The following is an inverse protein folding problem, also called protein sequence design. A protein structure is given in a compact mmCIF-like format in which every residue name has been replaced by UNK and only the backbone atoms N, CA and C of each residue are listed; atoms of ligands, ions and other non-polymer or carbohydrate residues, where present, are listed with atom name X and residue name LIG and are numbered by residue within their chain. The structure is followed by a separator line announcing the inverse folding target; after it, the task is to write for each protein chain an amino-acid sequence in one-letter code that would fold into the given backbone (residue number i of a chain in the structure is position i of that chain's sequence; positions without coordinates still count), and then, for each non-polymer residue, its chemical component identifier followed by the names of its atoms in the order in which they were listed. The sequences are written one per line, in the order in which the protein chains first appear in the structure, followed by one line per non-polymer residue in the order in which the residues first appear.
data_IF_645884874057
#
_entry.id   IF_645884874057
#
_cell.length_a   1.000
_cell.length_b   1.000
_cell.length_c   1.000
_cell.angle_alpha   90.00
_cell.angle_beta   90.00
_cell.angle_gamma   90.00
#
_symmetry.space_group_name_H-M   'P 1'
#
loop_
_entity.id
_entity.type
_entity.pdbx_description
1 polymer ?
#
# COMPACT_ATOMS: atom_id res chain seq x y z
N UNK A 1 25.09 -7.43 -6.44
CA UNK A 1 25.26 -5.93 -6.14
C UNK A 1 26.10 -5.76 -4.79
N UNK A 2 26.71 -5.05 -5.07
CA UNK A 2 27.80 -4.48 -3.84
C UNK A 2 27.34 -3.18 -3.27
N UNK A 3 27.95 -3.03 -2.20
CA UNK A 3 27.25 -1.96 -0.98
C UNK A 3 27.94 -0.59 -2.48
N UNK A 4 28.68 -0.74 -2.52
CA UNK A 4 29.14 0.71 -3.59
C UNK A 4 28.22 0.62 -5.24
N UNK A 5 27.54 -0.36 -5.29
CA UNK A 5 26.69 0.16 -6.12
C UNK A 5 25.45 0.38 -5.67
N UNK A 6 25.20 0.18 -4.56
CA UNK A 6 23.68 0.81 -4.04
C UNK A 6 24.36 2.02 -3.64
N UNK A 7 25.49 2.55 -3.04
CA UNK A 7 25.60 3.93 -2.85
C UNK A 7 25.86 4.84 -4.07
N UNK A 8 26.22 4.44 -5.21
CA UNK A 8 25.70 5.32 -6.20
C UNK A 8 24.82 5.62 -6.71
N UNK A 9 24.21 4.27 -6.69
CA UNK A 9 22.35 4.15 -7.57
C UNK A 9 21.45 5.11 -6.76
N UNK A 10 21.67 5.09 -5.34
CA UNK A 10 20.66 5.53 -4.74
C UNK A 10 21.21 7.00 -4.22
N UNK A 11 21.94 7.43 -5.23
CA UNK A 11 22.63 8.72 -4.51
C UNK A 11 23.41 9.13 -2.94
N UNK A 12 23.83 8.35 -2.52
CA UNK A 12 24.18 8.07 -1.28
C UNK A 12 25.45 8.60 -0.88
N UNK A 13 26.57 8.74 -1.71
CA UNK A 13 27.35 9.37 -1.86
C UNK A 13 27.37 10.83 -1.40
N UNK A 14 26.76 11.35 -2.43
CA UNK A 14 26.26 12.62 -2.01
C UNK A 14 25.82 13.45 -0.70
N UNK A 15 25.16 12.38 0.55
CA UNK A 15 25.06 12.68 1.70
C UNK A 15 25.90 14.01 2.55
N UNK A 16 25.05 14.74 2.59
CA UNK A 16 25.57 16.02 3.86
C UNK A 16 25.17 15.64 4.89
N UNK A 17 25.16 15.15 5.21
CA UNK A 17 24.76 14.37 6.84
C UNK A 17 23.66 15.43 7.72
N UNK A 18 23.03 15.80 6.94
CA UNK A 18 22.21 17.29 7.07
C UNK A 18 21.40 17.26 8.63
N UNK A 19 20.65 15.77 8.76
CA UNK A 19 19.74 15.44 9.67
C UNK A 19 18.46 15.05 9.05
N UNK A 20 17.97 16.21 7.75
CA UNK A 20 16.48 16.05 7.37
C UNK A 20 15.75 14.82 7.27
N UNK A 21 16.64 14.01 6.85
CA UNK A 21 15.67 12.32 6.73
C UNK A 21 15.44 12.33 8.01
N UNK A 22 16.78 12.24 9.34
CA UNK A 22 16.11 11.82 10.15
C UNK A 22 15.13 12.71 11.54
N UNK A 23 15.48 13.93 10.97
CA UNK A 23 13.66 14.82 11.47
C UNK A 23 12.83 14.20 11.15
N UNK A 24 12.62 14.53 10.06
CA UNK A 24 10.85 13.86 9.41
C UNK A 24 11.07 12.58 9.51
N UNK A 25 11.19 11.74 9.73
CA UNK A 25 11.47 10.31 9.55
C UNK A 25 10.32 9.89 11.46
N UNK A 26 9.22 9.08 10.60
CA UNK A 26 8.27 8.82 11.70
C UNK A 26 8.78 7.97 12.77
N UNK A 27 9.63 6.68 12.36
CA UNK A 27 10.21 5.88 12.67
C UNK A 27 11.67 6.86 14.31
N UNK A 28 12.19 7.17 13.35
CA UNK A 28 12.99 8.38 14.08
C UNK A 28 12.06 9.08 15.50
N UNK A 29 11.31 9.40 14.89
CA UNK A 29 10.59 10.13 16.32
C UNK A 29 10.60 9.31 17.93
N UNK A 30 10.24 8.43 17.58
CA UNK A 30 9.49 6.90 18.40
C UNK A 30 10.86 6.23 18.69
N UNK A 31 11.89 5.57 17.78
CA UNK A 31 12.55 4.99 18.20
C UNK A 31 14.12 5.54 18.48
N UNK A 32 14.72 5.77 19.41
CA UNK A 32 15.93 6.32 19.50
C UNK A 32 16.77 5.76 18.52
N UNK A 33 16.90 4.39 18.70
CA UNK A 33 17.80 3.66 17.88
C UNK A 33 17.68 3.48 16.38
N UNK A 34 16.76 4.19 16.02
CA UNK A 34 16.73 4.21 14.31
C UNK A 34 16.75 5.73 13.57
N UNK A 35 18.15 5.77 12.98
CA UNK A 35 18.82 7.57 12.18
C UNK A 35 18.70 7.07 10.64
N UNK A 36 17.96 7.32 9.46
CA UNK A 36 18.10 7.11 7.91
C UNK A 36 19.38 8.02 8.17
N UNK A 37 19.61 8.66 8.71
CA UNK A 37 21.22 9.68 8.47
C UNK A 37 22.52 8.69 8.75
N UNK A 38 22.74 8.03 9.99
CA UNK A 38 23.23 6.90 10.68
C UNK A 38 23.03 5.50 9.65
N UNK A 39 22.39 5.14 9.26
CA UNK A 39 22.29 4.16 8.26
C UNK A 39 22.82 4.49 6.49
N UNK A 40 22.93 6.23 6.63
CA UNK A 40 23.81 6.01 5.20
C UNK A 40 24.93 6.44 5.98
N UNK A 41 25.70 6.60 6.52
CA UNK A 41 26.98 6.98 7.64
C UNK A 41 27.35 5.80 7.05
N UNK A 42 26.76 4.76 7.49
CA UNK A 42 27.34 3.45 7.96
C UNK A 42 27.90 2.50 6.60
N UNK A 43 27.26 2.98 5.49
CA UNK A 43 27.21 2.56 4.08
C UNK A 43 28.48 3.27 3.59
N UNK A 44 28.80 4.98 3.91
CA UNK A 44 29.85 5.77 3.76
C UNK A 44 30.93 5.32 4.45
N UNK A 45 30.62 4.80 4.95
CA UNK A 45 32.18 4.20 6.46
C UNK A 45 32.44 3.17 5.59
N UNK A 46 31.68 1.77 4.62
CA UNK A 46 32.17 0.67 4.34
C UNK A 46 31.53 -0.12 5.84
N UNK A 47 30.74 0.12 6.77
CA UNK A 47 30.50 -1.10 7.30
C UNK A 47 29.20 -1.63 6.94
N UNK A 48 29.26 -2.23 5.98
CA UNK A 48 28.40 -3.44 5.54
C UNK A 48 27.63 -4.16 6.61
N UNK A 49 28.36 -4.76 7.61
CA UNK A 49 27.94 -5.90 8.31
C UNK A 49 27.12 -5.31 9.39
N UNK A 50 27.74 -3.83 9.70
CA UNK A 50 26.47 -2.81 11.02
C UNK A 50 25.43 -3.16 10.16
N UNK A 51 24.97 -2.74 9.18
CA UNK A 51 23.91 -2.55 8.46
C UNK A 51 22.98 -3.75 7.89
N UNK A 52 24.07 -4.68 7.84
CA UNK A 52 23.17 -6.61 6.89
C UNK A 52 22.63 -6.63 8.50
N UNK A 53 23.37 -7.06 9.62
CA UNK A 53 23.59 -7.98 10.54
C UNK A 53 22.54 -6.77 11.63
N UNK A 54 21.98 -6.25 11.21
CA UNK A 54 21.66 -4.78 12.27
C UNK A 54 19.76 -4.57 12.11
N UNK A 55 18.91 -5.30 13.19
CA UNK A 55 17.35 -4.88 13.15
C UNK A 55 17.02 -4.01 12.32
N UNK A 56 17.60 -2.85 13.08
CA UNK A 56 16.85 -1.63 12.59
C UNK A 56 17.07 -0.84 11.02
N UNK A 57 17.30 -2.26 10.13
CA UNK A 57 17.76 -1.93 8.87
C UNK A 57 16.07 -2.27 8.55
N UNK A 58 15.17 -3.24 9.24
CA UNK A 58 13.35 -3.49 8.72
C UNK A 58 12.75 -2.42 9.60
N UNK A 59 13.50 -1.76 10.40
CA UNK A 59 12.38 -0.64 11.08
C UNK A 59 12.27 0.62 9.91
N UNK A 60 12.93 0.63 8.74
CA UNK A 60 12.05 1.89 7.79
C UNK A 60 11.04 1.43 7.73
N UNK A 61 9.81 2.19 7.38
CA UNK A 61 8.29 2.10 6.27
C UNK A 61 8.61 2.25 4.90
N UNK A 62 9.58 2.86 4.36
CA UNK A 62 9.45 2.88 3.01
C UNK A 62 8.43 4.10 2.42
N UNK A 63 7.84 4.78 3.47
CA UNK A 63 7.25 5.75 2.98
C UNK A 63 7.55 6.88 2.33
N UNK A 64 8.63 7.08 1.98
CA UNK A 64 9.04 8.19 1.01
C UNK A 64 9.00 9.46 1.97
N UNK A 65 8.90 9.92 3.32
CA UNK A 65 8.84 11.24 3.89
C UNK A 65 9.99 12.10 3.58
N UNK A 66 11.01 11.34 3.50
CA UNK A 66 12.74 11.63 3.50
C UNK A 66 13.65 12.21 2.48
N UNK A 67 13.12 11.60 1.46
CA UNK A 67 13.59 11.98 -0.13
C UNK A 67 13.72 13.26 -0.67
N UNK A 68 11.90 14.11 -0.35
CA UNK A 68 11.45 15.51 -0.84
C UNK A 68 12.58 16.17 0.03
N UNK A 69 12.94 15.99 1.38
CA UNK A 69 13.46 16.77 2.13
C UNK A 69 15.07 16.90 1.86
N UNK A 70 15.88 15.85 1.17
CA UNK A 70 17.03 15.78 0.58
C UNK A 70 17.56 16.69 0.03
N UNK A 71 18.31 17.91 0.38
CA UNK A 71 19.25 18.16 -0.41
C UNK A 71 20.10 17.74 -1.49
N UNK A 72 20.89 16.29 -1.34
CA UNK A 72 21.17 15.80 -2.26
C UNK A 72 20.63 14.88 -2.79
N UNK A 73 18.90 14.91 -3.15
CA UNK A 73 18.26 13.71 -3.53
C UNK A 73 18.41 12.38 -3.50
N UNK A 74 18.61 12.06 -1.79
CA UNK A 74 19.23 10.75 -1.77
C UNK A 74 18.13 9.68 -1.78
N UNK A 75 17.87 8.72 -2.65
CA UNK A 75 16.89 8.00 -2.97
C UNK A 75 17.09 6.99 -1.50
N UNK A 76 16.67 7.25 -0.63
CA UNK A 76 16.65 6.43 0.76
C UNK A 76 16.10 5.14 0.99
N UNK A 77 14.40 5.02 0.04
CA UNK A 77 13.94 3.88 0.38
C UNK A 77 14.48 2.86 -0.41
N UNK A 78 14.57 2.99 -1.88
CA UNK A 78 15.38 2.53 -2.76
C UNK A 78 16.93 1.46 -2.07
N UNK A 79 17.71 2.84 -1.32
CA UNK A 79 18.65 2.28 -0.46
C UNK A 79 18.39 1.19 0.30
N UNK A 80 17.01 1.54 1.37
CA UNK A 80 17.05 0.22 2.30
C UNK A 80 16.40 -0.94 1.46
N UNK A 81 15.90 -0.63 0.75
CA UNK A 81 15.21 -1.90 -0.17
C UNK A 81 16.15 -3.02 -1.06
N UNK A 82 17.28 -2.56 -1.03
CA UNK A 82 18.52 -3.27 -1.98
C UNK A 82 19.55 -3.42 -0.48
N UNK A 83 19.78 -2.54 0.48
CA UNK A 83 20.20 -2.85 1.57
C UNK A 83 19.51 -4.34 2.21
N UNK A 84 18.23 -3.93 2.74
CA UNK A 84 17.59 -5.41 2.99
C UNK A 84 17.45 -6.77 2.14
N UNK A 85 18.00 -6.64 1.07
CA UNK A 85 18.04 -7.63 0.16
C UNK A 85 19.57 -8.60 -0.05
N UNK A 86 20.35 -7.71 0.22
CA UNK A 86 21.74 -8.10 0.86
C UNK A 86 21.35 -9.07 2.03
N UNK A 87 20.79 -8.48 3.13
CA UNK A 87 20.45 -8.85 4.48
C UNK A 87 19.90 -10.03 4.73
N UNK A 88 18.85 -10.40 3.37
CA UNK A 88 17.86 -11.47 3.06
C UNK A 88 18.72 -12.68 2.48
N UNK A 89 19.92 -12.55 1.44
CA UNK A 89 20.95 -13.43 0.91
C UNK A 89 21.83 -13.63 1.99
N UNK A 90 22.29 -13.18 3.23
CA UNK A 90 22.63 -13.70 4.54
C UNK A 90 21.89 -13.96 5.54
N UNK A 91 20.71 -14.31 5.00
CA UNK A 91 19.97 -14.70 5.97
C UNK A 91 19.19 -13.89 6.95
N UNK A 92 19.57 -13.15 7.11
CA UNK A 92 18.47 -11.76 7.80
C UNK A 92 17.33 -11.36 7.74
N UNK A 93 16.25 -11.45 8.13
CA UNK A 93 15.35 -10.92 8.01
C UNK A 93 14.25 -10.33 9.22
N UNK A 94 13.46 -9.19 8.66
CA UNK A 94 12.91 -8.31 9.49
C UNK A 94 11.40 -9.09 10.49
N UNK A 95 11.36 -9.02 11.67
CA UNK A 95 10.52 -9.68 12.37
C UNK A 95 8.81 -9.11 11.42
N UNK A 96 8.62 -10.01 11.01
CA UNK A 96 7.13 -10.14 10.37
C UNK A 96 6.48 -10.27 11.17
N UNK A 97 4.81 -9.23 11.33
CA UNK A 97 4.31 -9.30 11.56
C UNK A 97 3.19 -10.54 11.39
N UNK A 98 2.50 -10.77 12.77
CA UNK A 98 1.75 -12.32 12.73
C UNK A 98 2.91 -13.54 12.44
N UNK A 99 3.71 -13.27 13.14
CA UNK A 99 4.82 -14.62 12.98
C UNK A 99 5.08 -15.18 11.64
N UNK A 100 5.12 -14.13 10.64
CA UNK A 100 5.53 -13.76 9.32
C UNK A 100 4.66 -15.07 8.41
N UNK A 101 3.09 -15.04 8.65
CA UNK A 101 2.40 -15.73 7.96
C UNK A 101 1.88 -15.38 6.70
N UNK A 102 1.68 -13.65 6.39
CA UNK A 102 1.60 -13.43 4.99
C UNK A 102 3.12 -13.69 4.23
N UNK A 103 4.10 -13.52 4.73
CA UNK A 103 5.19 -13.45 3.43
C UNK A 103 5.62 -15.64 3.49
N UNK A 104 4.92 -16.29 4.59
CA UNK A 104 5.44 -17.92 4.30
C UNK A 104 4.40 -18.26 3.62
N UNK A 105 2.92 -17.90 3.34
CA UNK A 105 1.67 -17.85 1.97
C UNK A 105 2.41 -17.34 1.07
N UNK A 106 2.75 -16.27 0.90
CA UNK A 106 3.08 -15.42 -0.27
C UNK A 106 4.03 -16.17 -1.04
N UNK A 107 5.39 -17.21 0.00
CA UNK A 107 6.77 -17.55 -0.74
C UNK A 107 5.67 -19.19 -1.13
N UNK A 108 4.79 -19.69 -0.48
CA UNK A 108 3.83 -20.75 -0.57
C UNK A 108 3.02 -20.62 -2.07
N UNK A 109 2.86 -19.59 -2.05
CA UNK A 109 1.57 -19.13 -3.72
C UNK A 109 2.60 -19.44 -4.74
N UNK A 110 3.95 -19.29 -5.12
CA UNK A 110 4.83 -19.19 -5.99
C UNK A 110 5.08 -20.52 -6.55
N UNK A 111 4.35 -21.46 -6.07
CA UNK A 111 3.95 -23.14 -6.45
C UNK A 111 2.97 -23.01 -7.24
N UNK A 112 3.30 -23.35 -8.56
CA UNK A 112 2.24 -23.40 -9.47
C UNK A 112 1.14 -24.47 -9.27
N UNK A 113 1.82 -25.40 -8.34
CA UNK A 113 0.85 -26.79 -8.22
C UNK A 113 0.02 -26.05 -7.46
N UNK A 114 -0.15 -25.09 -6.61
CA UNK A 114 -0.78 -24.77 -5.36
C UNK A 114 -2.44 -24.23 -6.10
N UNK A 115 -2.98 -24.70 -6.00
CA UNK A 115 -4.08 -24.18 -6.30
C UNK A 115 -5.00 -23.82 -5.35
N UNK A 116 -5.50 -22.33 -5.62
CA UNK A 116 -6.39 -20.97 -4.80
C UNK A 116 -7.43 -20.93 -5.08
N UNK A 117 -8.54 -21.11 -3.78
CA UNK A 117 -10.06 -20.40 -3.56
C UNK A 117 -10.09 -18.84 -3.83
N UNK A 118 -9.13 -18.05 -4.39
CA UNK A 118 -9.35 -16.63 -3.90
C UNK A 118 -10.55 -15.61 -4.82
N UNK A 119 -11.49 -16.80 -5.38
CA UNK A 119 -12.40 -15.97 -5.50
C UNK A 119 -13.99 -16.79 -5.20
N UNK A 120 -13.76 -17.30 -4.01
CA UNK A 120 -15.14 -17.84 -3.63
C UNK A 120 -15.76 -16.69 -2.96
N UNK A 121 -15.01 -15.55 -2.87
CA UNK A 121 -16.05 -14.47 -2.20
C UNK A 121 -16.98 -13.72 -3.32
N UNK A 122 -17.16 -13.78 -4.54
CA UNK A 122 -17.46 -13.71 -5.56
C UNK A 122 -19.24 -14.24 -5.51
N UNK A 123 -20.17 -13.65 -5.60
CA UNK A 123 -21.82 -13.91 -5.94
C UNK A 123 -22.03 -13.82 -7.48
N UNK A 124 -23.31 -14.09 -8.07
CA UNK A 124 -23.75 -13.80 -8.60
C UNK A 124 -24.35 -12.00 -9.11
N UNK A 125 -24.37 -11.63 -8.05
CA UNK A 125 -24.45 -9.91 -8.03
C UNK A 125 -23.48 -9.07 -9.19
N UNK A 126 -22.36 -10.08 -8.84
CA UNK A 126 -21.02 -9.28 -9.92
C UNK A 126 -20.81 -9.46 -11.39
N UNK A 127 -21.05 -8.71 -12.48
CA UNK A 127 -20.78 -9.31 -13.97
C UNK A 127 -19.28 -9.22 -14.10
N UNK A 128 -18.95 -10.77 -14.60
CA UNK A 128 -17.17 -10.58 -14.91
C UNK A 128 -17.55 -10.85 -16.19
N UNK A 129 -16.39 -11.12 -16.81
CA UNK A 129 -16.29 -11.74 -18.51
C UNK A 129 -14.73 -12.05 -18.35
N UNK A 130 -14.77 -13.36 -19.11
CA UNK A 130 -13.26 -13.62 -19.84
C UNK A 130 -12.96 -13.35 -20.77
N UNK A 131 -13.53 -12.14 -21.49
CA UNK A 131 -13.39 -12.02 -22.33
C UNK A 131 -13.58 -10.17 -22.47
N UNK A 132 -12.84 -9.65 -21.66
CA UNK A 132 -12.92 -7.96 -21.19
C UNK A 132 -11.83 -7.34 -21.78
N UNK A 133 -11.59 -6.19 -22.16
CA UNK A 133 -10.40 -5.54 -22.19
C UNK A 133 -9.72 -4.86 -21.16
N UNK A 134 -10.24 -5.00 -20.07
CA UNK A 134 -10.21 -4.88 -18.43
C UNK A 134 -9.79 -5.72 -17.78
N UNK A 135 -8.97 -5.71 -16.72
CA UNK A 135 -8.66 -6.90 -15.74
C UNK A 135 -9.10 -5.85 -14.68
N UNK A 136 -9.57 -6.31 -13.26
CA UNK A 136 -9.50 -6.06 -12.08
C UNK A 136 -8.46 -6.92 -11.19
N UNK A 137 -7.06 -6.43 -10.61
CA UNK A 137 -6.01 -6.90 -9.93
C UNK A 137 -6.91 -7.00 -8.33
N UNK A 138 -7.42 -8.04 -7.97
CA UNK A 138 -7.74 -8.43 -6.88
C UNK A 138 -6.84 -8.52 -5.93
N UNK A 139 -5.44 -8.73 -5.82
CA UNK A 139 -4.29 -8.94 -5.29
C UNK A 139 -4.22 -9.42 -3.81
N UNK A 140 -3.72 -9.11 -2.76
CA UNK A 140 -3.42 -10.14 -1.55
C UNK A 140 -5.42 -9.96 -0.60
N UNK A 141 -6.32 -9.12 -0.98
CA UNK A 141 -7.09 -9.16 -0.30
C UNK A 141 -7.78 -9.93 0.67
N UNK A 142 -8.32 -10.82 -0.32
CA UNK A 142 -8.91 -12.20 -0.20
C UNK A 142 -8.03 -13.42 1.28
N UNK A 143 -7.13 -12.69 0.92
CA UNK A 143 -6.08 -13.66 2.43
C UNK A 143 -6.07 -12.63 3.45
N UNK A 144 -6.46 -11.48 3.54
CA UNK A 144 -6.25 -10.62 4.91
C UNK A 144 -7.68 -10.57 5.51
N UNK A 145 -8.55 -11.18 4.69
CA UNK A 145 -9.91 -11.38 5.51
C UNK A 145 -10.04 -12.82 6.38
N UNK A 146 -8.81 -13.74 6.41
CA UNK A 146 -8.58 -15.02 7.06
C UNK A 146 -7.42 -15.21 7.52
N UNK A 147 -7.08 -14.22 7.36
CA UNK A 147 -5.39 -14.23 8.44
C UNK A 147 -5.34 -13.41 10.03
N UNK A 148 -6.22 -12.46 9.53
CA UNK A 148 -6.58 -11.27 10.47
C UNK A 148 -7.88 -11.59 11.22
N UNK A 149 -7.65 -11.49 12.80
CA UNK A 149 -8.21 -11.60 14.25
C UNK A 149 -9.24 -10.97 14.31
N UNK A 150 -9.72 -10.30 12.99
CA UNK A 150 -10.58 -8.91 13.00
C UNK A 150 -10.89 -8.65 12.20
N UNK A 151 -12.13 -8.06 12.13
CA UNK A 151 -12.58 -7.50 10.93
C UNK A 151 -11.57 -6.30 9.82
N UNK A 152 -10.85 -7.29 8.47
CA UNK A 152 -10.15 -6.31 7.92
C UNK A 152 -10.99 -5.60 6.48
N UNK A 153 -12.14 -6.23 6.43
CA UNK A 153 -13.21 -5.62 5.51
C UNK A 153 -12.31 -5.41 3.87
N UNK A 154 -11.29 -5.95 4.05
CA UNK A 154 -10.77 -6.17 3.08
C UNK A 154 -11.48 -6.59 1.28
N UNK A 155 -12.53 -7.64 2.02
CA UNK A 155 -13.04 -8.34 0.61
C UNK A 155 -14.44 -7.10 0.36
N UNK A 156 -15.23 -6.70 1.30
CA UNK A 156 -15.56 -5.60 0.75
C UNK A 156 -15.19 -4.07 0.05
N UNK A 157 -13.18 -4.21 -0.18
CA UNK A 157 -12.95 -3.14 -1.09
C UNK A 157 -13.36 -3.78 -2.30
N UNK A 158 -12.91 -5.11 -2.67
CA UNK A 158 -12.77 -6.01 -4.06
C UNK A 158 -14.28 -5.62 -3.93
N UNK A 159 -15.24 -5.97 -3.24
CA UNK A 159 -16.94 -5.88 -4.19
C UNK A 159 -17.38 -4.72 -4.46
N UNK A 160 -16.58 -3.64 -3.86
CA UNK A 160 -16.74 -2.09 -3.88
C UNK A 160 -16.33 -1.67 -5.17
N UNK A 161 -15.58 -2.14 -5.33
CA UNK A 161 -14.54 -2.31 -6.99
C UNK A 161 -15.41 -2.83 -8.00
N UNK A 162 -16.05 -3.71 -7.65
CA UNK A 162 -16.19 -4.33 -8.37
C UNK A 162 -18.04 -4.01 -9.11
N UNK A 163 -18.51 -3.46 -7.74
CA UNK A 163 -19.70 -2.41 -7.62
C UNK A 163 -19.78 -1.25 -9.09
N UNK A 164 -18.16 -0.52 -8.81
CA UNK A 164 -18.32 0.66 -9.66
C UNK A 164 -18.31 0.31 -11.01
N UNK A 165 -17.10 -1.01 -11.39
CA UNK A 165 -17.55 -1.16 -12.74
C UNK A 165 -18.14 -1.51 -13.11
N UNK A 166 -18.82 -2.06 -12.49
CA UNK A 166 -20.47 -2.71 -13.15
C UNK A 166 -21.27 -1.73 -13.78
N UNK A 167 -20.91 -0.58 -12.57
CA UNK A 167 -21.68 0.69 -12.75
C UNK A 167 -21.83 0.93 -13.96
N UNK A 168 -20.36 1.15 -14.53
CA UNK A 168 -19.91 1.53 -15.62
C UNK A 168 -20.30 0.66 -16.93
N UNK A 169 -20.76 -0.42 -16.92
CA UNK A 169 -20.89 -1.36 -17.45
C UNK A 169 -19.68 -2.13 -17.85
N UNK A 170 -18.51 -2.22 -17.63
CA UNK A 170 -17.59 -3.20 -17.71
C UNK A 170 -17.83 -4.17 -16.68
N UNK A 171 -17.89 -5.39 -17.37
CA UNK A 171 -17.68 -6.67 -16.85
C UNK A 171 -15.97 -7.38 -16.82
N UNK A 172 -15.28 -6.93 -15.78
CA UNK A 172 -13.96 -7.24 -15.82
C UNK A 172 -13.96 -8.36 -16.00
N UNK A 173 -12.50 -8.68 -16.16
CA UNK A 173 -11.45 -10.50 -16.11
C UNK A 173 -11.30 -9.93 -14.48
N UNK A 174 -11.42 -11.45 -13.78
CA UNK A 174 -10.79 -11.85 -12.43
C UNK A 174 -10.34 -13.21 -12.69
N UNK A 175 -8.19 -13.13 -12.71
CA UNK A 175 -7.74 -14.02 -12.75
C UNK A 175 -7.43 -15.16 -11.53
N UNK A 176 -8.53 -16.53 -11.49
CA UNK A 176 -8.40 -17.20 -10.60
C UNK A 176 -7.17 -17.54 -10.05
N UNK A 177 -6.03 -17.60 -10.51
CA UNK A 177 -4.94 -18.11 -10.65
C UNK A 177 -3.59 -16.83 -10.76
N UNK A 178 -4.12 -16.02 -10.32
CA UNK A 178 -3.48 -14.42 -10.00
C UNK A 178 -2.92 -14.98 -9.04
N UNK A 179 -1.80 -14.12 -8.23
CA UNK A 179 -0.85 -14.25 -7.50
C UNK A 179 -0.51 -12.94 -6.48
N UNK A 180 0.13 -12.42 -5.51
CA UNK A 180 0.48 -11.70 -4.48
C UNK A 180 0.89 -10.79 -5.89
N UNK A 181 0.87 -9.39 -5.73
CA UNK A 181 1.67 -8.66 -6.49
C UNK A 181 3.07 -8.68 -6.22
N UNK A 182 3.32 -8.90 -5.43
CA UNK A 182 4.90 -9.15 -4.56
C UNK A 182 5.27 -8.16 -4.06
N UNK A 183 4.62 -7.20 -3.60
CA UNK A 183 5.40 -5.63 -3.00
C UNK A 183 6.11 -6.00 -2.09
N UNK A 184 5.52 -6.90 -0.50
CA UNK A 184 6.36 -7.10 0.46
C UNK A 184 7.08 -7.85 0.56
N UNK A 185 7.22 -8.66 -0.62
CA UNK A 185 8.81 -9.53 -0.51
C UNK A 185 9.74 -8.63 -1.27
N UNK A 186 9.42 -7.96 -2.24
CA UNK A 186 10.50 -6.61 -2.50
C UNK A 186 11.02 -6.13 -1.64
N UNK A 187 9.58 -5.21 -0.99
CA UNK A 187 10.10 -4.23 0.60
C UNK A 187 11.12 -5.42 1.48
N UNK A 188 11.22 -6.49 1.58
CA UNK A 188 11.33 -7.05 2.52
C UNK A 188 13.05 -7.55 2.35
N UNK A 189 13.14 -7.68 1.09
CA UNK A 189 14.50 -8.09 0.60
C UNK A 189 14.35 -9.46 -0.24
N UNK A 190 13.15 -10.24 -0.23
CA UNK A 190 13.30 -11.17 -0.79
C UNK A 190 12.70 -11.43 -2.47
N UNK A 191 13.78 -10.84 -3.24
CA UNK A 191 13.69 -10.25 -4.60
C UNK A 191 13.59 -11.29 -5.17
N UNK A 192 13.71 -12.98 -4.65
CA UNK A 192 13.63 -14.09 -5.77
C UNK A 192 11.95 -14.23 -5.32
N UNK A 193 11.78 -14.76 -4.53
CA UNK A 193 9.80 -14.77 -4.55
C UNK A 193 9.07 -13.46 -5.13
N UNK A 194 9.43 -12.25 -5.07
CA UNK A 194 9.06 -11.46 -5.92
C UNK A 194 9.29 -11.70 -7.51
N UNK A 195 10.56 -12.34 -7.93
CA UNK A 195 10.48 -12.27 -9.10
C UNK A 195 9.65 -13.14 -9.53
N UNK A 196 9.50 -14.62 -8.93
CA UNK A 196 8.63 -15.60 -9.45
C UNK A 196 6.96 -14.65 -9.56
N UNK A 197 6.88 -13.85 -8.87
CA UNK A 197 5.22 -13.49 -8.17
C UNK A 197 4.95 -12.49 -9.73
N UNK A 198 6.06 -12.04 -10.19
CA UNK A 198 5.73 -10.96 -10.77
C UNK A 198 5.86 -11.83 -12.45
N UNK A 199 6.61 -12.61 -12.63
CA UNK A 199 6.79 -13.63 -14.07
C UNK A 199 5.66 -14.53 -14.12
N UNK A 200 4.60 -14.91 -12.73
CA UNK A 200 3.76 -15.80 -12.96
C UNK A 200 2.26 -14.88 -13.19
N UNK A 201 1.98 -13.83 -12.73
CA UNK A 201 1.22 -12.50 -12.82
C UNK A 201 1.60 -11.79 -14.39
N UNK A 202 2.32 -11.75 -14.69
CA UNK A 202 2.95 -11.23 -16.29
C UNK A 202 2.83 -12.21 -17.20
N UNK A 203 2.69 -13.43 -16.96
CA UNK A 203 2.02 -14.56 -17.82
C UNK A 203 0.76 -14.47 -17.81
N UNK A 204 0.12 -14.72 -16.73
CA UNK A 204 -1.48 -14.60 -17.38
C UNK A 204 -2.14 -13.88 -17.60
N UNK A 205 -1.47 -12.43 -17.02
CA UNK A 205 -1.91 -10.76 -17.94
C UNK A 205 -1.55 -11.04 -19.27
N UNK A 206 -0.75 -11.64 -20.01
CA UNK A 206 -0.44 -11.62 -21.37
C UNK A 206 -1.00 -12.43 -21.95
N UNK A 207 -1.56 -13.91 -21.28
CA UNK A 207 -2.83 -14.93 -21.74
C UNK A 207 -4.04 -14.27 -21.72
N UNK A 208 -4.25 -13.70 -20.68
CA UNK A 208 -5.72 -13.12 -21.20
C UNK A 208 -6.20 -11.96 -21.92
N UNK A 209 -5.09 -11.43 -22.94
CA UNK A 209 -4.98 -10.59 -23.71
C UNK A 209 -5.69 -9.16 -23.19
N UNK A 210 -5.76 -8.65 -22.03
CA UNK A 210 -6.31 -7.71 -21.46
C UNK A 210 -5.38 -6.38 -21.84
N UNK A 211 -6.21 -5.30 -21.83
CA UNK A 211 -5.48 -3.82 -22.10
C UNK A 211 -5.05 -3.38 -21.28
N UNK A 212 -5.89 -3.43 -20.19
CA UNK A 212 -6.30 -2.05 -19.06
C UNK A 212 -6.09 -2.82 -17.62
N UNK A 213 -5.45 -2.29 -16.86
CA UNK A 213 -5.29 -2.97 -15.05
C UNK A 213 -5.57 -2.29 -14.39
N UNK A 214 -6.76 -2.33 -13.63
CA UNK A 214 -7.50 -1.08 -12.56
C UNK A 214 -6.91 -2.12 -11.36
N UNK A 215 -6.79 -1.21 -10.32
CA UNK A 215 -6.21 -1.36 -8.88
C UNK A 215 -6.66 -0.93 -7.92
N UNK A 216 -7.15 -1.57 -7.23
CA UNK A 216 -7.79 -0.64 -6.10
C UNK A 216 -6.93 -0.65 -4.62
N UNK A 217 -6.00 -1.21 -4.80
CA UNK A 217 -4.27 -0.94 -3.50
C UNK A 217 -3.42 -0.15 -4.64
N UNK A 218 -3.13 0.90 -4.04
CA UNK A 218 -1.46 1.80 -4.17
C UNK A 218 -0.37 0.42 -4.01
N UNK A 219 -0.29 -0.12 -3.40
CA UNK A 219 0.94 -1.11 -3.57
C UNK A 219 1.05 -1.83 -4.33
N UNK A 220 -0.09 -2.54 -5.01
CA UNK A 220 -0.14 -3.34 -6.10
C UNK A 220 0.29 -2.43 -7.23
N UNK A 221 -0.87 -1.05 -7.81
CA UNK A 221 -0.21 -0.25 -8.24
C UNK A 221 0.71 0.20 -9.17
N UNK A 222 1.71 0.40 -7.66
CA UNK A 222 2.65 1.31 -7.75
C UNK A 222 3.96 -0.05 -7.62
N UNK A 223 3.67 -1.33 -7.67
CA UNK A 223 4.78 -2.48 -7.68
C UNK A 223 4.83 -2.81 -9.34
N UNK A 224 3.22 -2.66 -9.64
CA UNK A 224 3.13 -3.00 -11.64
C UNK A 224 3.63 -1.58 -12.22
N UNK A 225 3.52 -0.61 -11.98
CA UNK A 225 4.22 0.55 -12.70
C UNK A 225 5.51 1.15 -12.58
N UNK A 226 5.87 0.69 -11.48
CA UNK A 226 7.44 1.14 -11.27
C UNK A 226 8.52 -0.22 -10.60
N UNK A 227 8.09 -1.28 -10.07
CA UNK A 227 9.26 -2.41 -10.20
C UNK A 227 9.16 -3.60 -10.82
N UNK A 228 7.58 -3.82 -11.41
CA UNK A 228 7.62 -5.08 -12.78
C UNK A 228 8.21 -4.69 -13.91
N UNK A 229 8.65 -3.20 -14.18
CA UNK A 229 9.20 -3.50 -15.30
C UNK A 229 10.86 -3.24 -15.26
N UNK A 230 11.26 -3.83 -14.15
CA UNK A 230 12.97 -3.88 -13.84
C UNK A 230 12.82 -5.74 -14.12
N UNK A 231 11.93 -6.40 -14.11
CA UNK A 231 11.62 -7.73 -14.34
C UNK A 231 11.07 -8.77 -15.59
N UNK A 232 9.73 -8.40 -15.37
CA UNK A 232 9.03 -8.37 -16.51
C UNK A 232 8.13 -7.45 -17.71
N UNK A 233 7.69 -7.53 -18.45
CA UNK A 233 7.11 -6.78 -19.68
C UNK A 233 5.68 -7.08 -19.28
N UNK A 234 4.86 -5.70 -18.62
CA UNK A 234 3.21 -5.49 -19.57
C UNK A 234 2.94 -4.34 -20.28
N UNK A 235 2.04 -5.21 -21.67
CA UNK A 235 2.47 -4.46 -22.19
C UNK A 235 0.28 -3.75 -22.11
N UNK A 236 0.00 -3.36 -20.95
CA UNK A 236 -1.16 -2.86 -20.37
C UNK A 236 -1.31 -1.60 -19.72
N UNK A 237 -2.33 -0.90 -20.06
CA UNK A 237 -2.78 0.67 -19.32
C UNK A 237 -2.58 0.08 -17.38
N UNK A 238 -2.03 0.97 -16.95
CA UNK A 238 -2.16 0.64 -15.57
C UNK A 238 -3.32 2.08 -15.50
N UNK A 239 -3.76 1.92 -14.03
CA UNK A 239 -4.97 2.76 -13.67
C UNK A 239 -5.19 2.41 -11.97
N UNK A 240 -4.98 3.44 -10.97
CA UNK A 240 -5.61 3.33 -9.66
C UNK A 240 -7.40 3.63 -10.06
N UNK A 241 -8.10 3.37 -9.48
CA UNK A 241 -9.63 3.06 -9.47
C UNK A 241 -9.99 4.40 -8.94
N UNK A 242 -9.36 4.98 -7.73
CA UNK A 242 -9.30 6.75 -7.98
C UNK A 242 -9.21 7.64 -9.02
N UNK A 243 -8.19 7.22 -10.08
CA UNK A 243 -8.03 7.98 -11.30
C UNK A 243 -8.92 7.57 -12.11
N UNK A 244 -9.48 6.62 -12.12
CA UNK A 244 -10.80 5.80 -12.92
C UNK A 244 -12.09 6.77 -12.72
N UNK A 245 -12.39 6.69 -11.49
CA UNK A 245 -13.49 7.62 -10.86
C UNK A 245 -13.43 8.95 -11.39
N UNK A 246 -12.13 9.71 -10.60
CA UNK A 246 -11.39 10.87 -11.48
C UNK A 246 -12.01 11.48 -12.86
N UNK A 247 -11.57 10.88 -13.65
CA UNK A 247 -11.87 10.67 -15.03
C UNK A 247 -13.52 10.85 -15.46
N UNK A 248 -14.30 9.80 -14.52
CA UNK A 248 -15.59 9.28 -15.17
C UNK A 248 -16.27 10.34 -14.53
N UNK A 249 -15.92 11.60 -13.52
CA UNK A 249 -16.80 12.25 -12.59
C UNK A 249 -16.66 13.56 -13.82
N UNK A 250 -15.25 13.62 -14.65
CA UNK A 250 -14.77 14.91 -15.54
C UNK A 250 -15.56 15.16 -16.90
N UNK A 251 -15.91 13.92 -17.00
CA UNK A 251 -16.66 13.06 -18.26
C UNK A 251 -18.90 13.13 -18.02
N UNK A 252 -18.96 13.66 -16.46
CA UNK A 252 -19.54 13.36 -15.94
C UNK A 252 -20.77 11.99 -16.08
N UNK A 253 -20.21 11.43 -16.07
CA UNK A 253 -20.47 9.82 -16.63
C UNK A 253 -20.94 9.27 -15.05
N UNK A 254 -20.94 9.53 -13.81
CA UNK A 254 -21.63 8.66 -12.99
C UNK A 254 -22.48 9.89 -12.01
N UNK A 255 -23.28 9.86 -11.53
CA UNK A 255 -24.27 10.54 -10.68
C UNK A 255 -24.30 9.56 -9.42
N UNK A 256 -24.66 10.45 -7.91
CA UNK A 256 -24.66 9.79 -6.87
C UNK A 256 -25.75 10.80 -5.80
N UNK A 257 -26.25 9.46 -4.70
CA UNK A 257 -27.12 9.98 -4.03
C UNK A 257 -26.57 10.39 -2.72
N UNK A 258 -27.33 11.35 -2.29
CA UNK A 258 -26.50 12.48 -1.48
C UNK A 258 -26.55 11.33 -0.35
N UNK A 259 -25.15 11.60 0.54
CA UNK A 259 -24.44 10.93 1.59
C UNK A 259 -24.23 12.09 2.67
N UNK A 260 -25.27 12.88 3.60
CA UNK A 260 -24.19 13.49 4.80
C UNK A 260 -23.34 12.88 5.59
N UNK A 261 -21.91 13.32 5.41
CA UNK A 261 -20.95 13.05 6.28
C UNK A 261 -19.90 13.76 6.00
N UNK A 262 -19.68 13.78 7.45
CA UNK A 262 -17.85 14.92 7.70
C UNK A 262 -17.06 13.30 7.80
N UNK A 263 -15.73 13.56 6.63
CA UNK A 263 -15.13 12.79 6.08
C UNK A 263 -13.51 13.28 6.77
N UNK A 264 -12.31 13.02 6.94
CA UNK A 264 -11.13 13.48 6.36
C UNK A 264 -10.74 12.09 5.68
N UNK A 265 -9.79 13.00 5.05
CA UNK A 265 -8.39 11.41 3.77
C UNK A 265 -7.09 11.68 4.46
N UNK A 266 -7.22 10.19 4.54
CA UNK A 266 -5.41 9.49 5.01
C UNK A 266 -5.21 9.13 3.26
N UNK A 267 -3.49 10.16 2.81
CA UNK A 267 -2.66 10.04 1.91
C UNK A 267 -1.82 8.58 1.99
N UNK A 268 -2.37 7.09 1.58
CA UNK A 268 -1.52 5.73 1.47
C UNK A 268 -0.09 6.37 0.76
N UNK A 269 0.78 6.50 1.53
CA UNK A 269 2.58 6.94 1.19
C UNK A 269 2.55 6.18 -0.38
N UNK A 270 2.25 4.85 -1.02
CA UNK A 270 2.25 4.62 -2.21
C UNK A 270 1.52 5.22 -3.06
N UNK A 271 0.06 5.56 -2.55
CA UNK A 271 -0.56 6.38 -3.92
C UNK A 271 0.00 7.84 -4.47
N UNK A 272 -0.20 8.72 -2.80
CA UNK A 272 1.00 9.99 -2.79
C UNK A 272 2.05 10.26 -3.43
N UNK A 273 3.11 10.05 -2.29
CA UNK A 273 4.14 10.51 -2.25
C UNK A 273 5.63 9.12 -3.23
N UNK A 274 4.85 8.56 -3.15
CA UNK A 274 5.54 7.11 -4.38
C UNK A 274 5.26 7.80 -5.88
N UNK A 275 3.23 7.46 -6.33
CA UNK A 275 3.00 8.15 -7.47
C UNK A 275 2.50 9.24 -7.50
N UNK A 276 2.76 10.08 -6.60
CA UNK A 276 2.22 11.55 -6.93
C UNK A 276 0.76 11.79 -7.13
N UNK A 277 0.18 11.01 -6.46
CA UNK A 277 -1.65 10.98 -6.98
C UNK A 277 -2.25 11.39 -5.51
N UNK A 278 -2.38 12.46 -5.85
CA UNK A 278 -3.37 13.13 -4.38
C UNK A 278 -4.76 13.73 -4.43
N UNK A 279 -4.90 14.57 -6.02
CA UNK A 279 -5.80 14.81 -6.17
C UNK A 279 -7.34 14.09 -6.71
N UNK A 280 -7.07 12.71 -7.23
CA UNK A 280 -7.93 12.02 -7.68
C UNK A 280 -8.88 11.93 -6.83
N UNK A 281 -8.41 10.93 -5.23
CA UNK A 281 -8.94 10.68 -4.31
C UNK A 281 -10.01 11.78 -3.55
N UNK A 282 -9.51 13.11 -3.92
CA UNK A 282 -10.25 14.23 -2.88
C UNK A 282 -11.80 15.10 -3.96
N UNK A 283 -11.25 14.60 -4.88
CA UNK A 283 -12.11 14.64 -6.15
C UNK A 283 -13.39 13.70 -6.03
N UNK A 284 -12.95 12.88 -6.45
CA UNK A 284 -13.98 11.50 -5.93
C UNK A 284 -14.72 12.07 -4.76
N UNK A 285 -14.18 12.17 -3.52
CA UNK A 285 -14.90 12.51 -2.69
C UNK A 285 -15.75 13.94 -2.54
N UNK A 286 -15.32 14.84 -3.06
CA UNK A 286 -16.15 15.90 -3.06
C UNK A 286 -17.25 15.93 -4.17
N UNK A 287 -17.19 15.05 -4.97
CA UNK A 287 -18.60 14.82 -5.86
C UNK A 287 -19.36 13.94 -5.12
N UNK A 288 -19.47 13.31 -4.49
CA UNK A 288 -20.24 12.88 -3.85
C UNK A 288 -21.43 13.93 -2.77
N UNK A 289 -22.19 14.21 -3.14
CA UNK A 289 -23.34 14.97 -2.82
C UNK A 289 -23.56 14.70 -1.11
N UNK A 290 -23.46 16.04 -0.07
CA UNK A 290 -23.72 16.16 1.25
C UNK A 290 -22.43 15.29 1.87
N UNK A 291 -21.01 15.08 1.09
CA UNK A 291 -19.88 15.17 2.09
C UNK A 291 -18.98 16.40 2.17
N UNK A 292 -18.88 16.34 2.92
CA UNK A 292 -17.74 17.05 3.76
C UNK A 292 -16.45 16.46 4.26
N UNK A 293 -15.21 17.05 3.40
CA UNK A 293 -13.64 16.49 3.25
C UNK A 293 -13.19 18.02 3.99
N UNK A 294 -12.86 17.22 4.81
CA UNK A 294 -12.08 18.07 6.10
C UNK A 294 -10.62 17.62 6.57
N UNK A 295 -9.55 18.24 5.85
CA UNK A 295 -8.26 17.75 5.85
C UNK A 295 -7.78 18.42 7.33
N UNK A 296 -6.83 16.48 7.13
CA UNK A 296 -5.83 16.02 8.70
C UNK A 296 -4.91 17.99 8.28
N UNK A 297 -4.39 17.91 9.52
CA UNK A 297 -3.11 19.04 9.62
C UNK A 297 -1.68 18.89 8.79
N UNK A 298 -1.24 17.32 8.67
CA UNK A 298 -0.45 16.69 7.50
C UNK A 298 -1.35 16.06 6.56
N UNK A 299 -1.47 16.45 5.33
CA UNK A 299 -1.90 16.51 4.58
C UNK A 299 -1.26 16.00 2.93
N UNK A 300 -1.48 15.19 1.80
CA UNK A 300 -0.57 15.15 0.77
C UNK A 300 0.81 14.71 1.04
N UNK A 301 1.94 15.70 1.02
CA UNK A 301 3.15 15.21 0.78
C UNK A 301 3.67 14.74 2.20
N UNK A 302 2.92 15.80 3.24
CA UNK A 302 2.63 16.09 4.44
C UNK A 302 2.48 14.70 5.39
N UNK A 303 1.62 13.87 4.60
CA UNK A 303 0.78 13.01 5.31
C UNK A 303 1.21 12.00 6.37
N UNK A 304 1.10 11.60 7.71
CA UNK A 304 2.17 10.89 8.03
C UNK A 304 1.64 9.12 7.82
N UNK A 305 2.62 8.48 7.69
CA UNK A 305 2.53 7.14 7.73
C UNK A 305 1.36 5.89 8.81
N UNK A 306 0.95 5.34 7.97
CA UNK A 306 -0.04 4.23 9.00
C UNK A 306 0.95 3.35 9.95
N UNK A 307 1.90 3.95 9.68
CA UNK A 307 2.69 2.99 10.51
C UNK A 307 3.26 1.08 10.13
N UNK A 308 3.04 1.08 9.50
CA UNK A 308 3.70 -0.09 8.73
C UNK A 308 3.98 -0.04 7.48
N UNK A 309 5.16 -1.06 6.60
CA UNK A 309 5.49 -1.33 5.57
C UNK A 309 5.35 -2.68 5.83
N UNK A 310 5.27 -3.35 4.49
CA UNK A 310 5.55 -4.79 3.84
C UNK A 310 5.00 -5.96 5.13
N UNK A 311 4.22 -5.31 6.00
CA UNK A 311 4.47 -6.23 7.36
C UNK A 311 5.36 -6.49 8.18
N UNK A 312 6.31 -5.90 8.05
CA UNK A 312 7.70 -6.30 9.14
C UNK A 312 7.71 -5.14 10.26
N UNK A 313 8.15 -5.18 11.81
CA UNK A 313 8.24 -4.64 12.61
C UNK A 313 6.79 -4.16 12.53
N UNK A 314 5.71 -4.98 13.32
CA UNK A 314 4.56 -4.62 14.08
C UNK A 314 5.17 -4.19 15.51
N UNK A 315 5.79 -3.64 15.89
CA UNK A 315 6.56 -2.75 17.14
C UNK A 315 5.29 -1.67 17.66
N UNK A 316 5.91 -1.63 18.84
CA UNK A 316 5.52 -0.12 19.49
C UNK A 316 5.41 0.84 19.23
N UNK A 317 6.73 1.03 18.23
CA UNK A 317 7.11 2.58 17.58
C UNK A 317 6.12 2.57 16.06
N UNK A 318 5.71 1.40 15.97
CA UNK A 318 4.93 1.85 14.58
C UNK A 318 3.51 1.79 15.16
N UNK A 319 2.96 1.19 16.45
CA UNK A 319 1.52 1.70 16.64
C UNK A 319 1.48 3.12 17.54
N UNK A 320 2.54 3.53 17.92
CA UNK A 320 2.36 5.34 18.03
C UNK A 320 1.93 5.89 17.37
N UNK A 321 2.84 5.40 15.77
CA UNK A 321 2.48 6.35 14.86
C UNK A 321 1.76 6.46 13.99
N UNK A 322 0.60 4.87 14.49
CA UNK A 322 -0.77 4.18 13.72
C UNK A 322 -1.85 5.40 14.66
N UNK A 323 -1.53 5.51 15.87
CA UNK A 323 -2.58 6.02 16.54
C UNK A 323 -2.06 7.79 16.84
N UNK A 324 -0.72 7.86 16.75
CA UNK A 324 -0.62 9.34 16.14
C UNK A 324 -1.72 10.26 14.77
N UNK A 325 -1.88 8.95 13.56
CA UNK A 325 -2.73 9.44 12.74
C UNK A 325 -4.10 9.11 13.42
N UNK A 326 -4.41 8.32 13.76
CA UNK A 326 -5.56 8.63 14.10
C UNK A 326 -6.43 9.51 15.08
N UNK A 327 -5.52 9.95 16.48
CA UNK A 327 -5.70 11.44 16.75
C UNK A 327 -6.36 12.33 15.93
N UNK A 328 -5.11 12.67 15.32
CA UNK A 328 -4.84 13.82 14.39
C UNK A 328 -5.94 13.42 13.00
N UNK A 329 -6.86 12.40 12.90
CA UNK A 329 -8.04 12.52 12.58
C UNK A 329 -9.07 12.12 12.93
N UNK A 330 -9.45 12.08 14.30
CA UNK A 330 -10.11 12.68 15.16
C UNK A 330 -10.07 14.06 15.38
N UNK A 331 -9.22 14.57 15.91
CA UNK A 331 -9.28 16.03 15.63
C UNK A 331 -9.66 16.76 14.79
N UNK A 332 -10.12 16.35 13.33
CA UNK A 332 -10.80 17.26 12.52
C UNK A 332 -12.27 17.33 12.85
N UNK A 333 -12.51 16.31 13.41
CA UNK A 333 -14.15 16.19 13.82
C UNK A 333 -14.97 15.17 12.98
N UNK A 334 -14.19 14.76 12.28
CA UNK A 334 -14.39 13.71 10.91
C UNK A 334 -15.25 12.82 11.60
N UNK A 335 -16.05 12.19 11.24
CA UNK A 335 -16.70 11.05 11.42
C UNK A 335 -16.14 9.36 10.49
N UNK A 336 -15.54 9.91 9.77
CA UNK A 336 -14.72 8.34 9.25
C UNK A 336 -13.45 9.31 8.54
N UNK A 337 -12.51 8.10 8.73
CA UNK A 337 -11.24 8.41 8.14
C UNK A 337 -11.52 7.29 6.91
N UNK A 338 -11.14 8.23 5.51
CA UNK A 338 -11.12 7.14 3.98
C UNK A 338 -9.87 7.48 4.08
N UNK A 339 -9.49 6.08 3.48
CA UNK A 339 -8.07 5.80 2.54
C UNK A 339 -8.58 4.97 1.10
N UNK A 340 -7.71 4.83 0.24
CA UNK A 340 -7.55 3.95 -0.54
C UNK A 340 -6.27 3.70 -0.64
N UNK A 341 -6.89 2.75 0.31
CA UNK A 341 -5.54 1.31 0.68
C UNK A 341 -5.88 0.42 1.43
N UNK A 342 -6.12 -1.03 1.17
CA UNK A 342 -6.38 -2.15 2.07
C UNK A 342 -5.92 -2.07 3.36
N UNK A 343 -4.26 -1.80 3.11
CA UNK A 343 -3.41 -2.74 3.90
C UNK A 343 -3.34 -0.95 5.55
N UNK A 344 -3.26 -0.03 4.45
CA UNK A 344 -3.77 1.45 5.73
C UNK A 344 -4.96 1.22 6.51
N UNK A 345 -6.07 0.68 5.60
CA UNK A 345 -7.50 0.30 6.82
C UNK A 345 -7.02 -0.70 7.83
N UNK A 346 -6.50 -1.65 7.06
CA UNK A 346 -6.17 -3.05 8.35
C UNK A 346 -5.22 -2.66 9.31
N UNK A 347 -4.26 -1.29 9.34
CA UNK A 347 -3.44 -0.78 10.25
C UNK A 347 -4.01 0.04 11.22
N UNK A 348 -4.53 0.73 10.64
CA UNK A 348 -5.23 1.79 11.60
C UNK A 348 -6.78 0.98 11.98
N UNK A 349 -7.31 -0.16 11.54
CA UNK A 349 -8.04 -0.87 12.70
C UNK A 349 -7.90 -1.63 13.34
N UNK A 350 -6.61 -2.41 13.42
CA UNK A 350 -5.57 -3.25 13.98
C UNK A 350 -5.59 -2.34 15.29
N UNK A 351 -5.31 -1.12 15.02
CA UNK A 351 -4.47 -0.17 16.15
C UNK A 351 -5.82 0.08 16.99
N UNK A 352 -7.16 0.38 16.60
CA UNK A 352 -8.34 0.06 17.31
C UNK A 352 -8.96 -1.16 18.48
N UNK A 353 -8.10 -2.32 17.65
CA UNK A 353 -9.09 -3.83 18.25
C UNK A 353 -8.19 -3.44 19.84
N UNK A 354 -8.96 -3.96 20.67
CA UNK A 354 -8.71 -4.12 21.95
C UNK A 354 -7.80 -5.18 21.69
N UNK A 355 -6.34 -5.85 22.18
CA UNK A 355 -5.89 -7.12 22.16
C UNK A 355 -5.38 -7.78 23.96
N UNK A 356 -6.44 -8.16 24.38
CA UNK A 356 -5.59 -8.69 26.16
C UNK A 356 -6.09 -7.36 27.18
N UNK A 357 -4.65 -7.34 28.01
CA UNK A 357 -4.71 -6.24 28.37
C UNK A 357 -4.64 -5.03 28.18
N UNK A 358 -4.09 -4.87 27.09
CA UNK A 358 -3.86 -3.71 26.32
C UNK A 358 -5.25 -3.05 25.87
N UNK A 359 -5.30 -2.22 26.15
CA UNK A 359 -6.63 -1.15 25.22
C UNK A 359 -6.16 -0.62 24.56
N UNK A 360 -6.78 -0.57 22.69
CA UNK A 360 -6.71 0.34 21.99
C UNK A 360 -6.65 2.18 22.33
N UNK A 361 -6.29 2.55 21.49
CA UNK A 361 -6.28 4.28 21.76
C UNK A 361 -7.36 4.34 21.74
N UNK A 362 -8.44 5.31 22.78
CA UNK A 362 -9.54 5.64 22.91
C UNK A 362 -9.76 6.96 21.91
N UNK A 363 -9.94 6.23 20.51
CA UNK A 363 -10.02 7.03 19.16
C UNK A 363 -11.89 6.26 18.51
N UNK A 364 -12.64 6.70 18.87
CA UNK A 364 -13.88 6.52 18.14
C UNK A 364 -14.07 7.07 16.56
N UNK A 365 -13.64 6.70 15.58
CA UNK A 365 -13.43 6.67 14.23
C UNK A 365 -13.69 5.78 13.38
N UNK A 366 -15.04 5.86 12.14
CA UNK A 366 -14.82 5.22 11.01
C UNK A 366 -13.92 4.68 10.52
N UNK A 367 -13.23 3.91 9.93
CA UNK A 367 -11.90 3.66 9.22
C UNK A 367 -12.54 2.74 7.88
N UNK A 368 -12.91 3.07 6.64
CA UNK A 368 -13.45 3.03 5.05
C UNK A 368 -12.31 3.32 4.53
N UNK A 369 -12.07 2.06 3.30
CA UNK A 369 -12.21 2.53 2.07
C UNK A 369 -12.83 3.48 1.03
N UNK A 370 -12.09 4.43 0.69
CA UNK A 370 -12.67 5.74 -0.65
C UNK A 370 -13.62 4.75 -1.52
N UNK A 371 -13.23 3.29 -2.30
CA UNK A 371 -14.48 2.93 -2.79
C UNK A 371 -15.76 2.09 -2.39
N UNK A 372 -15.70 1.90 -0.58
CA UNK A 372 -16.86 1.27 -0.16
C UNK A 372 -17.83 2.85 0.30
N UNK A 373 -17.01 4.24 0.29
CA UNK A 373 -17.97 4.72 0.62
C UNK A 373 -18.31 5.33 -0.84
N UNK A 374 -17.93 5.34 -2.42
CA UNK A 374 -18.67 5.46 -3.41
C UNK A 374 -19.49 4.64 -3.61
N UNK A 375 -19.18 2.90 -3.80
CA UNK A 375 -20.49 2.20 -4.24
C UNK A 375 -21.65 2.60 -3.21
N UNK A 376 -21.57 2.58 -2.07
CA UNK A 376 -22.71 2.71 -1.62
C UNK A 376 -23.19 4.34 -1.63
N UNK A 377 -22.78 5.17 -2.40
CA UNK A 377 -23.29 6.81 -2.96
C UNK A 377 -23.77 6.34 -4.46
N UNK A 378 -23.41 5.43 -4.81
CA UNK A 378 -24.24 5.06 -6.64
C UNK A 378 -25.23 5.42 -6.66
N UNK A 379 -25.81 5.98 -7.72
CA UNK A 379 -27.31 6.06 -7.89
C UNK A 379 -28.00 4.43 -9.03
N UNK A 380 -28.90 4.53 -8.99
CA UNK A 380 -29.22 2.77 -10.03
C UNK A 380 -29.42 3.46 -11.39
N UNK A 381 -28.65 3.01 -11.86
CA UNK A 381 -28.66 3.08 -13.47
C UNK A 381 -30.21 2.66 -14.15
N UNK A 382 -31.11 3.91 -14.23
CA UNK A 382 -32.46 3.54 -14.99
C UNK A 382 -32.16 2.44 -16.12
#
# INVERSE_FOLDING_TARGET
MTLDDIIKETNTFYCLECGKCSSICPISRYNPAYSPRVMVEHALLGLEDDLVYNRELFSCLTCDACQPKCPSDVNYPLFIQKMRAIASNNGEHGECAHSGTLQSLTRLVTNPAIKQRRLEWLSDEFHTSDRSDVLFFVGCAPYFEHIFDFETKSIDIIKASLKILNYFGIEPVLLPNERCCGHDMLWTGDVETFKRLAEHNAALISESGVKKIIFSCPECYQTFKENYPNYVKIDCELQHISEFLSEAIEKNEVSFKETKRTVTYHDPCRLGRHMGIYEPPRKVLEAVPGIELVEMKHSKEESLCCGTSAFTNCDLYSKQIRVERLLEAKDTGAETLITSCPKCQIHFRCAMVNKGEEKGPDVEIEVMDMVNLVANALEEKN
#
